data_IF_905584353377
#
_entry.id   IF_905584353377
#
_cell.length_a   1.000
_cell.length_b   1.000
_cell.length_c   1.000
_cell.angle_alpha   90.00
_cell.angle_beta   90.00
_cell.angle_gamma   90.00
#
_symmetry.space_group_name_H-M   'P 1'
#
loop_
_entity.id
_entity.type
_entity.pdbx_description
1 polymer ?
#
# COMPACT_ATOMS: atom_id res chain seq x y z
N UNK A 1 -11.56 14.88 38.78
CA UNK A 1 -12.38 15.75 37.65
C UNK A 1 -13.33 14.53 36.76
N UNK A 2 -14.52 14.66 36.63
CA UNK A 2 -15.47 13.58 35.69
C UNK A 2 -15.38 13.80 34.52
N UNK A 3 -14.82 12.87 33.47
CA UNK A 3 -14.67 12.97 32.24
C UNK A 3 -15.82 12.71 31.43
N UNK A 4 -16.27 13.20 30.54
CA UNK A 4 -17.83 12.70 30.26
C UNK A 4 -16.85 12.25 28.54
N UNK A 5 -17.67 10.65 28.10
CA UNK A 5 -17.18 10.68 26.85
C UNK A 5 -18.78 10.56 25.81
N UNK A 6 -18.48 11.17 24.62
CA UNK A 6 -19.97 10.84 23.89
C UNK A 6 -19.54 10.09 22.82
N UNK A 7 -21.02 9.12 22.17
CA UNK A 7 -20.38 8.38 21.32
C UNK A 7 -21.12 8.78 20.35
N UNK A 8 -20.14 8.84 19.13
CA UNK A 8 -21.17 9.31 17.85
C UNK A 8 -20.33 8.50 16.58
N UNK A 9 -21.46 8.52 15.64
CA UNK A 9 -21.67 7.62 14.42
C UNK A 9 -21.30 8.55 13.34
N UNK A 10 -20.42 8.97 12.82
CA UNK A 10 -20.12 9.38 11.69
C UNK A 10 -20.31 8.48 10.26
N UNK A 11 -21.34 9.35 8.97
CA UNK A 11 -21.36 8.74 8.42
C UNK A 11 -20.62 9.96 6.99
N UNK A 12 -20.34 8.98 5.73
CA UNK A 12 -19.07 9.85 5.15
C UNK A 12 -20.49 10.59 4.10
N UNK A 13 -19.85 11.71 3.52
CA UNK A 13 -20.33 12.82 2.85
C UNK A 13 -20.13 11.57 1.38
N UNK A 14 -20.82 11.81 0.41
CA UNK A 14 -20.51 11.71 -1.01
C UNK A 14 -18.60 11.57 -1.56
N UNK A 15 -18.35 12.84 -0.93
CA UNK A 15 -16.97 13.40 -1.58
C UNK A 15 -16.24 12.29 -0.70
N UNK A 16 -16.28 12.08 0.53
CA UNK A 16 -15.56 11.00 1.88
C UNK A 16 -15.60 9.79 1.25
N UNK A 17 -16.62 8.96 0.57
CA UNK A 17 -16.78 8.04 -0.39
C UNK A 17 -15.94 7.64 -1.39
N UNK A 18 -16.39 8.94 -2.12
CA UNK A 18 -15.05 8.50 -4.08
C UNK A 18 -13.34 8.51 -3.20
N UNK A 19 -13.49 9.54 -2.07
CA UNK A 19 -11.98 9.73 -1.98
C UNK A 19 -11.39 8.47 -1.22
N UNK A 20 -12.45 7.70 -0.34
CA UNK A 20 -12.18 6.25 0.20
C UNK A 20 -11.99 5.34 -1.39
N UNK A 21 -12.98 5.11 -1.56
CA UNK A 21 -12.98 4.40 -2.41
C UNK A 21 -12.03 4.57 -4.03
N UNK A 22 -10.97 5.61 -3.78
CA UNK A 22 -9.67 6.24 -4.64
C UNK A 22 -9.11 5.23 -3.59
N UNK A 23 -8.99 5.69 -2.48
CA UNK A 23 -7.73 5.46 -1.40
C UNK A 23 -7.82 4.05 -1.53
N UNK A 24 -8.37 2.83 -1.27
CA UNK A 24 -8.61 1.48 -1.51
C UNK A 24 -8.35 1.02 -2.96
N UNK A 25 -8.54 1.61 -3.62
CA UNK A 25 -8.22 1.48 -4.91
C UNK A 25 -6.67 1.21 -5.16
N UNK A 26 -5.97 2.53 -4.78
CA UNK A 26 -5.21 2.69 -5.30
C UNK A 26 -3.66 1.81 -4.28
N UNK A 27 -4.36 1.43 -3.09
CA UNK A 27 -3.79 0.43 -2.18
C UNK A 27 -4.04 -0.80 -2.46
N UNK A 28 -4.63 -1.65 -2.86
CA UNK A 28 -5.04 -2.59 -3.79
C UNK A 28 -4.16 -3.02 -4.80
N UNK A 29 -4.51 -2.06 -5.84
CA UNK A 29 -3.48 -2.03 -7.03
C UNK A 29 -2.12 -1.98 -6.79
N UNK A 30 -1.52 -1.03 -6.00
CA UNK A 30 0.11 -1.06 -5.59
C UNK A 30 -0.04 -2.37 -4.72
N UNK A 31 -0.69 -3.04 -4.03
CA UNK A 31 -0.58 -4.61 -3.20
C UNK A 31 -0.05 -5.50 -4.38
N UNK A 32 -0.51 -5.40 -5.44
CA UNK A 32 -1.11 -6.15 -6.78
C UNK A 32 0.57 -5.91 -7.36
N UNK A 33 0.94 -4.81 -7.81
CA UNK A 33 1.99 -4.46 -8.39
C UNK A 33 3.37 -5.18 -7.79
N UNK A 34 3.60 -4.77 -6.63
CA UNK A 34 4.58 -4.70 -5.51
C UNK A 34 4.78 -6.36 -5.04
N UNK A 35 3.67 -6.57 -4.94
CA UNK A 35 3.70 -8.10 -4.83
C UNK A 35 4.43 -9.19 -5.84
N UNK A 36 3.55 -8.75 -7.24
CA UNK A 36 3.91 -9.37 -8.35
C UNK A 36 5.68 -8.89 -8.91
N UNK A 37 6.04 -8.00 -8.69
CA UNK A 37 7.44 -7.71 -8.31
C UNK A 37 8.53 -8.65 -7.91
N UNK A 38 8.00 -7.80 -6.29
CA UNK A 38 8.81 -9.15 -5.19
C UNK A 38 9.09 -10.59 -6.07
N UNK A 39 8.07 -11.19 -6.55
CA UNK A 39 8.10 -13.00 -7.15
C UNK A 39 8.53 -12.81 -8.29
N UNK A 40 8.34 -11.58 -8.94
CA UNK A 40 9.35 -11.33 -10.54
C UNK A 40 11.13 -11.65 -9.89
N UNK A 41 11.35 -10.64 -9.13
CA UNK A 41 12.50 -10.31 -8.79
C UNK A 41 13.40 -11.73 -7.55
N UNK A 42 12.78 -12.08 -6.98
CA UNK A 42 12.46 -13.24 -6.37
C UNK A 42 13.31 -14.38 -7.08
N UNK A 43 12.04 -15.08 -8.09
CA UNK A 43 12.74 -15.83 -9.24
C UNK A 43 14.05 -15.62 -9.96
N UNK A 44 14.37 -14.38 -10.25
CA UNK A 44 15.88 -14.45 -10.89
C UNK A 44 16.59 -14.25 -9.77
N UNK A 45 16.58 -13.45 -8.51
CA UNK A 45 17.85 -13.30 -8.19
C UNK A 45 18.49 -13.78 -6.93
N UNK A 46 17.07 -14.54 -6.28
CA UNK A 46 17.22 -15.33 -4.92
C UNK A 46 16.61 -14.32 -3.82
N UNK A 47 16.54 -12.76 -4.56
CA UNK A 47 16.17 -11.85 -3.01
C UNK A 47 14.98 -11.12 -2.99
N UNK A 48 14.67 -11.20 -2.34
CA UNK A 48 13.49 -10.15 -2.08
C UNK A 48 13.33 -8.53 -2.42
N UNK A 49 12.39 -7.58 -2.39
CA UNK A 49 12.73 -6.30 -3.02
C UNK A 49 12.69 -5.42 -1.25
N UNK A 50 13.38 -4.40 -0.99
CA UNK A 50 13.06 -4.08 0.16
C UNK A 50 11.95 -2.95 0.02
N UNK A 51 11.95 -2.40 1.06
CA UNK A 51 10.86 -1.22 1.15
C UNK A 51 11.14 -0.18 0.35
N UNK A 52 12.42 0.28 1.03
CA UNK A 52 12.80 1.24 -0.10
C UNK A 52 13.08 1.03 -1.58
N UNK A 53 13.29 -0.03 -2.00
CA UNK A 53 13.65 -0.40 -3.37
C UNK A 53 12.04 -0.28 -3.65
N UNK A 54 10.69 -0.94 -3.13
CA UNK A 54 9.63 -0.92 -3.70
C UNK A 54 8.78 0.38 -3.79
N UNK A 55 9.13 1.55 -3.15
CA UNK A 55 8.47 2.71 -2.96
C UNK A 55 9.59 3.54 -3.88
N UNK A 56 10.68 3.18 -4.07
CA UNK A 56 11.13 3.73 -5.61
C UNK A 56 10.56 3.81 -7.02
N UNK A 57 10.03 2.80 -7.02
CA UNK A 57 8.82 2.64 -8.44
C UNK A 57 7.60 3.91 -8.34
N UNK A 58 7.71 3.77 -7.35
CA UNK A 58 5.82 5.27 -7.03
C UNK A 58 6.26 6.48 -7.79
N UNK A 59 7.32 7.09 -7.86
CA UNK A 59 7.77 8.25 -8.62
C UNK A 59 7.66 7.92 -9.72
N UNK A 60 7.82 7.01 -10.24
CA UNK A 60 7.93 6.88 -11.98
C UNK A 60 6.33 6.46 -12.20
N UNK A 61 5.74 5.70 -11.58
CA UNK A 61 4.24 4.93 -11.62
C UNK A 61 3.84 6.53 -11.83
N UNK A 62 3.85 6.86 -10.77
CA UNK A 62 2.99 8.31 -10.55
C UNK A 62 2.76 9.15 -11.92
N UNK A 63 3.88 8.68 -12.89
CA UNK A 63 4.09 9.94 -13.98
C UNK A 63 3.93 8.88 -15.26
N UNK A 64 3.62 7.85 -15.21
CA UNK A 64 2.96 7.27 -16.06
C UNK A 64 2.18 6.97 -16.57
N UNK A 65 1.23 7.34 -18.07
CA UNK A 65 -0.03 7.39 -18.18
C UNK A 65 -0.81 7.02 -18.05
N UNK A 66 -0.75 5.44 -17.95
CA UNK A 66 -1.74 4.28 -17.46
C UNK A 66 -2.02 4.35 -15.86
N UNK A 67 -0.57 4.76 -15.18
CA UNK A 67 -0.28 4.85 -13.93
C UNK A 67 -0.62 5.94 -12.81
N UNK A 68 -1.10 7.50 -13.74
CA UNK A 68 -0.86 8.67 -13.00
C UNK A 68 -2.09 9.06 -12.12
N UNK A 69 -3.22 8.29 -11.87
CA UNK A 69 -4.42 7.93 -11.31
C UNK A 69 -3.67 7.72 -9.80
N UNK A 70 -2.54 7.02 -9.67
CA UNK A 70 -1.94 7.19 -8.30
C UNK A 70 -1.41 8.04 -7.56
N UNK A 71 -1.18 9.20 -8.65
CA UNK A 71 -0.81 10.75 -7.92
C UNK A 71 -2.12 11.18 -6.74
N UNK A 72 -3.09 11.07 -7.53
CA UNK A 72 -4.44 11.38 -6.96
C UNK A 72 -4.91 11.06 -5.29
N UNK A 73 -4.14 9.80 -5.37
CA UNK A 73 -4.07 9.60 -3.56
C UNK A 73 -2.88 9.84 -2.98
N UNK A 74 -3.57 10.04 -1.29
CA UNK A 74 -2.32 9.94 -0.50
C UNK A 74 -1.22 9.66 -0.51
N UNK A 75 0.18 9.72 -0.66
CA UNK A 75 1.34 9.12 -0.45
C UNK A 75 1.11 8.42 0.82
N UNK A 76 0.79 8.18 1.67
CA UNK A 76 1.40 7.82 3.34
C UNK A 76 0.15 6.53 2.59
N UNK A 77 -0.76 6.14 2.06
CA UNK A 77 -1.56 5.06 1.50
C UNK A 77 -0.65 4.02 1.12
N UNK A 78 0.08 4.41 -0.10
CA UNK A 78 0.65 3.59 -0.93
C UNK A 78 1.89 3.31 0.00
N UNK A 79 2.35 4.16 0.56
CA UNK A 79 4.43 3.66 1.94
C UNK A 79 3.88 2.36 2.71
N UNK A 80 2.42 3.50 3.13
CA UNK A 80 2.09 2.02 4.30
C UNK A 80 1.62 0.80 3.66
N UNK A 81 1.03 0.84 2.59
CA UNK A 81 1.10 -0.34 1.71
C UNK A 81 2.38 -1.21 1.35
N UNK A 82 3.12 -0.48 1.07
CA UNK A 82 4.54 -1.07 0.73
C UNK A 82 5.24 -1.70 2.34
N UNK A 83 5.05 -0.76 3.15
CA UNK A 83 5.41 -1.47 4.76
C UNK A 83 4.49 -2.79 5.33
N UNK A 84 3.36 -2.87 4.76
CA UNK A 84 2.54 -3.95 5.08
C UNK A 84 2.55 -5.39 4.07
N UNK A 85 2.95 -5.29 3.07
CA UNK A 85 3.72 -6.25 2.14
C UNK A 85 4.83 -6.35 2.94
N UNK A 86 5.79 -5.72 2.98
CA UNK A 86 7.51 -6.06 3.24
C UNK A 86 7.44 -6.82 4.34
N UNK A 87 6.26 -6.19 5.78
CA UNK A 87 6.26 -6.92 6.46
C UNK A 87 5.57 -8.58 6.57
N UNK A 88 4.46 -8.90 6.16
CA UNK A 88 3.72 -9.78 5.11
C UNK A 88 5.04 -10.81 5.07
N UNK A 89 5.85 -10.51 3.69
CA UNK A 89 6.71 -11.24 2.92
C UNK A 89 7.57 -11.36 4.12
N UNK A 90 8.46 -10.93 4.99
CA UNK A 90 9.26 -11.70 6.14
C UNK A 90 8.42 -12.45 7.07
N UNK A 91 7.12 -12.36 7.43
CA UNK A 91 6.75 -13.37 7.79
C UNK A 91 6.57 -14.82 7.37
N UNK A 92 6.70 -14.89 6.67
CA UNK A 92 6.40 -15.84 5.27
C UNK A 92 7.88 -16.99 4.89
N UNK A 93 9.15 -15.58 5.16
CA UNK A 93 10.60 -16.39 5.23
C UNK A 93 10.43 -17.03 6.54
N UNK A 94 10.38 -16.71 7.41
CA UNK A 94 10.51 -16.93 8.85
C UNK A 94 9.71 -18.09 8.90
N UNK A 95 8.48 -18.28 8.62
CA UNK A 95 7.45 -19.26 8.91
C UNK A 95 7.64 -20.89 7.64
N UNK A 96 8.71 -20.12 6.92
CA UNK A 96 9.36 -21.57 6.20
C UNK A 96 10.33 -22.40 6.67
N UNK A 97 10.79 -22.02 7.66
CA UNK A 97 12.04 -22.45 8.21
C UNK A 97 13.46 -23.02 8.02
N UNK A 98 13.70 -21.74 7.50
CA UNK A 98 15.32 -21.12 6.96
C UNK A 98 15.80 -20.71 8.73
#
# INVERSE_FOLDING_TARGET
MLHKAVLVRLYPSKEQQILLAQTFSCARWWWNYALNKSIETYKETGKGLSRAALNAFLPTLKKAEDTAWLADCYSQVLQATTLNITTASFFELNSKGY
#
